data_IF_183884157871
#
_entry.id   IF_183884157871
#
_cell.length_a   1.000
_cell.length_b   1.000
_cell.length_c   1.000
_cell.angle_alpha   90.00
_cell.angle_beta   90.00
_cell.angle_gamma   90.00
#
_symmetry.space_group_name_H-M   'P 1'
#
loop_
_entity.id
_entity.type
_entity.pdbx_description
1 polymer ?
#
# COMPACT_ATOMS: atom_id res chain seq x y z
N UNK A 1 13.54 7.90 41.69
CA UNK A 1 14.41 7.93 41.12
C UNK A 1 15.03 6.61 41.02
N UNK A 2 14.54 5.49 41.23
CA UNK A 2 14.73 4.37 41.36
C UNK A 2 14.99 3.07 39.73
N UNK A 3 14.46 3.79 38.93
CA UNK A 3 14.33 3.53 37.29
C UNK A 3 14.62 4.38 36.67
N UNK A 4 15.53 4.32 35.51
CA UNK A 4 16.19 5.24 34.86
C UNK A 4 15.33 5.30 33.54
N UNK A 5 14.83 5.99 33.12
CA UNK A 5 14.29 6.43 31.69
C UNK A 5 15.04 6.90 30.44
N UNK A 6 14.41 6.84 29.65
CA UNK A 6 15.02 7.49 27.93
C UNK A 6 15.74 9.12 28.42
N UNK A 7 14.73 9.53 29.41
CA UNK A 7 15.20 11.24 29.34
C UNK A 7 16.22 11.23 30.04
N UNK A 8 16.24 10.46 31.50
CA UNK A 8 17.30 10.29 32.42
C UNK A 8 19.01 9.44 32.09
N UNK A 9 18.81 8.98 31.21
CA UNK A 9 20.27 8.32 30.42
C UNK A 9 21.40 9.64 30.20
N UNK A 10 20.93 10.72 29.94
CA UNK A 10 21.66 12.33 29.80
C UNK A 10 21.58 12.94 30.48
N UNK A 11 20.76 12.53 31.56
CA UNK A 11 21.43 13.07 33.50
C UNK A 11 22.74 13.03 33.50
N UNK A 12 23.12 13.81 34.01
CA UNK A 12 24.87 14.09 34.19
C UNK A 12 24.75 15.51 35.32
N UNK A 13 25.77 14.78 36.58
CA UNK A 13 26.17 15.64 37.73
C UNK A 13 27.29 16.08 36.87
N UNK A 14 27.82 17.66 37.42
CA UNK A 14 28.79 18.47 37.11
C UNK A 14 29.80 18.14 37.78
N UNK A 15 29.50 18.08 38.99
CA UNK A 15 30.79 17.99 40.07
C UNK A 15 31.20 16.76 40.13
N UNK A 16 30.93 15.56 39.73
CA UNK A 16 30.97 13.78 39.73
C UNK A 16 31.47 13.42 38.26
N UNK A 17 31.00 14.22 37.27
CA UNK A 17 31.23 14.02 35.98
C UNK A 17 30.93 12.82 35.37
N UNK A 18 30.03 12.15 36.26
CA UNK A 18 28.61 10.75 36.15
C UNK A 18 27.78 11.49 35.98
N UNK A 19 27.08 10.58 34.61
CA UNK A 19 25.98 10.24 34.06
C UNK A 19 24.52 9.25 35.19
N UNK A 20 24.02 9.73 35.19
CA UNK A 20 22.82 9.10 36.22
C UNK A 20 22.51 7.96 36.11
N UNK A 21 23.02 6.90 34.97
CA UNK A 21 23.12 5.98 35.09
C UNK A 21 24.12 4.90 35.58
N UNK A 22 24.94 5.80 35.72
CA UNK A 22 26.40 5.34 36.46
C UNK A 22 26.08 5.91 38.27
N UNK A 23 25.16 6.75 38.24
CA UNK A 23 24.99 7.00 39.69
C UNK A 23 24.03 6.18 40.41
N UNK A 24 24.13 6.15 41.80
CA UNK A 24 23.10 4.99 42.76
C UNK A 24 22.16 6.03 43.45
N UNK A 25 20.94 5.28 43.83
CA UNK A 25 19.86 5.96 43.82
C UNK A 25 20.05 7.49 44.96
N UNK A 26 21.07 7.06 45.67
CA UNK A 26 21.35 8.63 46.56
C UNK A 26 22.14 9.36 45.91
N UNK A 27 23.26 8.95 45.11
CA UNK A 27 23.60 10.08 44.37
C UNK A 27 22.67 10.69 43.40
N UNK A 28 21.88 10.14 42.48
CA UNK A 28 20.65 11.04 41.93
C UNK A 28 20.26 12.09 42.50
N UNK A 29 19.73 11.71 43.65
CA UNK A 29 18.74 12.04 45.19
C UNK A 29 19.38 13.97 45.54
N UNK A 30 21.04 13.76 45.71
CA UNK A 30 21.66 14.57 45.22
C UNK A 30 21.69 15.73 44.34
N UNK A 31 21.83 14.82 43.47
CA UNK A 31 22.06 15.63 41.76
C UNK A 31 20.88 16.25 41.95
N UNK A 32 19.25 15.51 41.79
CA UNK A 32 18.34 16.13 41.73
C UNK A 32 17.71 17.13 42.54
N UNK A 33 18.74 17.72 43.00
CA UNK A 33 18.52 19.31 43.81
C UNK A 33 19.97 19.88 44.19
N UNK A 34 20.67 20.14 43.07
CA UNK A 34 22.08 21.00 42.57
C UNK A 34 21.82 21.91 42.04
N UNK A 35 20.98 22.67 41.83
CA UNK A 35 20.89 24.08 41.05
C UNK A 35 22.19 24.27 39.99
N UNK A 36 22.01 24.32 39.07
CA UNK A 36 22.96 25.10 38.12
C UNK A 36 24.13 23.62 38.03
N UNK A 37 24.08 22.53 38.65
CA UNK A 37 25.02 21.30 38.16
C UNK A 37 24.45 20.44 37.66
N UNK A 38 22.98 20.23 38.05
CA UNK A 38 22.61 19.21 36.58
C UNK A 38 22.26 19.41 35.38
N UNK A 39 23.28 18.76 34.50
CA UNK A 39 23.57 18.97 33.13
C UNK A 39 22.32 18.05 31.82
N UNK A 40 22.13 18.35 30.93
CA UNK A 40 21.91 17.78 29.89
C UNK A 40 22.90 17.36 28.56
N UNK A 41 23.43 15.75 28.81
CA UNK A 41 24.75 15.80 27.99
C UNK A 41 24.26 14.74 26.78
N UNK A 42 23.01 15.07 25.93
CA UNK A 42 23.25 14.28 24.69
C UNK A 42 23.74 15.23 23.77
N UNK A 43 23.78 14.10 22.52
CA UNK A 43 25.15 14.43 21.25
C UNK A 43 24.12 15.92 20.95
N UNK A 44 23.39 15.70 20.48
CA UNK A 44 22.58 16.69 19.44
C UNK A 44 22.41 18.24 20.36
N UNK A 45 22.03 18.13 21.64
CA UNK A 45 21.59 19.23 22.32
C UNK A 45 23.45 20.48 22.91
N UNK A 46 24.63 18.89 22.90
CA UNK A 46 25.63 19.85 22.84
C UNK A 46 26.59 20.32 21.55
N UNK A 47 26.01 19.63 20.28
CA UNK A 47 26.33 20.52 19.16
C UNK A 47 25.63 21.69 18.65
N UNK A 48 24.57 21.67 19.42
CA UNK A 48 23.71 22.82 19.04
C UNK A 48 23.94 24.31 19.99
N UNK A 49 24.27 23.51 21.50
CA UNK A 49 24.77 24.69 22.40
C UNK A 49 25.17 25.94 22.00
N UNK A 50 25.93 26.05 21.03
CA UNK A 50 26.73 27.20 20.61
C UNK A 50 25.87 28.31 20.31
N UNK A 51 24.32 28.18 20.14
CA UNK A 51 23.37 29.31 19.99
C UNK A 51 22.46 29.76 21.58
N UNK A 52 23.23 29.42 22.69
CA UNK A 52 22.43 30.32 23.82
C UNK A 52 23.98 30.92 23.95
N UNK A 53 23.54 31.74 24.81
CA UNK A 53 24.49 33.06 25.37
C UNK A 53 24.81 32.93 26.82
N UNK A 54 23.98 31.85 27.42
CA UNK A 54 24.05 31.69 29.25
C UNK A 54 23.38 30.31 29.50
N UNK A 55 23.54 29.28 30.88
CA UNK A 55 23.22 28.30 31.28
C UNK A 55 23.80 27.25 30.55
N UNK A 56 25.14 27.39 30.21
CA UNK A 56 25.76 25.95 29.82
C UNK A 56 27.07 26.11 30.72
N UNK A 57 27.38 24.52 30.64
CA UNK A 57 29.11 24.44 31.32
C UNK A 57 29.44 23.55 30.56
N UNK A 58 30.67 24.21 29.29
CA UNK A 58 31.16 23.62 28.82
C UNK A 58 30.17 23.55 27.04
N UNK A 59 30.13 22.75 26.93
CA UNK A 59 29.22 22.42 25.72
C UNK A 59 27.97 21.51 26.21
N UNK A 60 27.82 21.38 27.44
CA UNK A 60 26.44 20.59 28.08
C UNK A 60 25.68 21.71 28.36
N UNK A 61 24.40 21.59 28.89
CA UNK A 61 23.53 22.37 28.84
C UNK A 61 22.45 22.34 30.36
N UNK A 62 22.23 23.08 31.25
CA UNK A 62 21.54 22.98 33.08
C UNK A 62 20.54 22.72 32.46
N UNK A 63 20.23 21.81 33.54
CA UNK A 63 18.75 21.47 34.08
C UNK A 63 18.18 21.76 35.25
N UNK A 64 16.83 22.20 35.55
CA UNK A 64 16.19 22.65 36.33
C UNK A 64 16.36 22.07 37.40
N UNK A 65 17.01 22.01 38.66
CA UNK A 65 17.30 20.78 39.96
C UNK A 65 17.16 21.68 40.95
N UNK A 66 15.62 22.51 41.50
CA UNK A 66 15.76 23.21 42.44
C UNK A 66 16.10 22.54 44.13
N UNK A 67 16.46 22.66 45.01
CA UNK A 67 16.22 22.84 46.37
C UNK A 67 14.36 23.39 47.38
N UNK A 68 14.35 22.85 47.43
CA UNK A 68 13.54 20.93 47.19
C UNK A 68 12.98 21.12 45.72
N UNK A 69 13.31 20.18 45.71
CA UNK A 69 12.36 19.22 44.67
C UNK A 69 11.08 19.85 44.56
N UNK A 70 10.70 20.55 43.36
CA UNK A 70 9.44 20.87 42.81
C UNK A 70 8.83 19.50 41.82
N UNK A 71 7.47 19.67 42.26
CA UNK A 71 6.95 18.09 41.27
C UNK A 71 6.37 18.80 40.56
N UNK A 72 6.77 18.01 39.35
CA UNK A 72 6.58 18.48 37.50
C UNK A 72 7.64 19.16 36.63
N UNK A 73 8.56 19.96 37.50
CA UNK A 73 9.73 20.88 37.13
C UNK A 73 10.65 20.27 36.87
N UNK A 74 11.33 19.92 38.54
CA UNK A 74 12.41 19.60 38.69
C UNK A 74 13.20 18.30 37.89
N UNK A 75 14.23 18.37 37.09
CA UNK A 75 15.05 17.39 36.10
C UNK A 75 14.01 17.20 35.18
N UNK A 76 13.35 17.90 34.46
CA UNK A 76 12.71 17.80 33.27
C UNK A 76 12.75 19.06 32.44
N UNK A 77 12.96 20.10 33.41
CA UNK A 77 13.20 21.56 32.11
C UNK A 77 14.47 21.70 32.41
N UNK A 78 14.92 22.75 31.43
CA UNK A 78 16.12 23.61 31.60
C UNK A 78 15.83 24.68 32.52
N UNK A 79 17.11 24.64 33.01
CA UNK A 79 17.17 25.79 34.21
C UNK A 79 17.10 27.21 33.28
N UNK A 80 16.17 27.83 34.42
CA UNK A 80 16.23 29.19 33.99
C UNK A 80 16.82 30.44 33.59
N UNK A 81 18.15 29.84 33.79
CA UNK A 81 19.51 30.56 33.24
C UNK A 81 20.16 30.13 31.38
N UNK A 82 19.52 29.36 31.23
CA UNK A 82 19.67 28.89 29.42
C UNK A 82 18.73 29.61 29.13
N UNK A 83 19.50 30.85 28.18
CA UNK A 83 18.87 31.69 27.04
C UNK A 83 19.69 32.08 26.04
N UNK A 84 19.39 32.50 24.86
CA UNK A 84 20.29 33.23 24.01
C UNK A 84 19.38 34.83 23.49
N UNK A 85 20.47 35.46 24.23
CA UNK A 85 19.89 36.92 24.19
C UNK A 85 18.90 37.43 25.30
N UNK A 86 17.83 37.94 25.25
CA UNK A 86 16.63 37.96 25.25
C UNK A 86 15.60 36.82 25.31
N UNK A 87 15.91 36.03 24.52
CA UNK A 87 15.03 34.31 24.45
C UNK A 87 14.99 33.81 25.83
N UNK A 88 14.04 33.32 25.71
CA UNK A 88 13.88 32.02 27.00
C UNK A 88 14.00 30.48 26.32
N UNK A 89 14.07 29.96 26.88
CA UNK A 89 13.94 28.23 26.35
C UNK A 89 12.23 27.80 26.08
N UNK A 90 12.02 27.34 25.43
CA UNK A 90 10.59 26.57 25.65
C UNK A 90 10.45 25.44 26.55
N UNK A 91 11.23 24.77 26.94
CA UNK A 91 11.37 23.65 27.69
C UNK A 91 11.81 24.32 29.37
N UNK A 92 11.72 25.64 29.64
CA UNK A 92 11.97 26.20 30.73
C UNK A 92 10.68 25.73 31.99
N UNK A 93 10.98 25.84 33.38
CA UNK A 93 10.12 25.01 34.15
C UNK A 93 8.93 26.38 34.60
N UNK A 94 9.36 27.09 33.57
CA UNK A 94 7.67 28.61 34.11
C UNK A 94 7.32 29.34 32.62
N UNK A 95 6.55 29.54 32.11
CA UNK A 95 5.91 30.10 30.78
C UNK A 95 6.32 31.72 31.10
N UNK A 96 7.30 32.29 30.44
CA UNK A 96 7.42 33.54 30.45
C UNK A 96 6.82 34.56 29.44
N UNK A 97 6.35 33.84 28.55
CA UNK A 97 5.79 34.21 26.88
C UNK A 97 6.30 34.94 26.08
N UNK A 98 8.27 34.54 26.19
CA UNK A 98 8.64 34.82 24.88
C UNK A 98 9.65 33.70 25.06
N UNK A 99 9.12 32.34 24.91
CA UNK A 99 9.74 31.67 24.36
C UNK A 99 9.93 31.35 23.12
N UNK A 100 11.18 30.25 22.59
CA UNK A 100 11.49 29.94 21.52
C UNK A 100 12.17 28.52 21.59
N UNK A 101 12.11 27.73 20.47
CA UNK A 101 13.32 26.83 20.22
C UNK A 101 14.19 27.20 20.23
N UNK A 102 15.55 26.69 21.17
CA UNK A 102 17.08 27.31 21.08
C UNK A 102 17.87 25.71 21.03
N UNK A 103 17.12 24.72 22.07
CA UNK A 103 17.16 23.72 21.99
C UNK A 103 16.74 22.53 22.48
N UNK A 104 15.33 22.71 22.85
CA UNK A 104 14.20 22.16 22.73
C UNK A 104 14.51 20.81 21.60
N UNK A 105 14.38 21.25 20.87
CA UNK A 105 14.52 20.40 19.28
C UNK A 105 15.62 19.17 19.13
N UNK A 106 16.46 19.32 19.41
CA UNK A 106 17.64 18.89 19.72
C UNK A 106 17.56 17.54 21.27
N UNK A 107 16.93 18.19 21.64
CA UNK A 107 16.35 17.13 23.30
C UNK A 107 15.96 16.11 22.93
N UNK A 108 14.54 16.34 22.58
CA UNK A 108 13.88 15.52 21.84
C UNK A 108 14.38 14.60 20.87
N UNK A 109 15.05 14.81 19.82
CA UNK A 109 16.30 14.57 19.37
C UNK A 109 16.45 13.39 19.55
N UNK A 110 17.70 13.86 21.02
CA UNK A 110 18.50 12.94 22.03
C UNK A 110 17.78 11.94 22.54
N UNK A 111 16.62 12.00 22.57
CA UNK A 111 15.73 10.99 23.28
C UNK A 111 14.59 9.87 22.44
N UNK A 112 15.41 10.66 21.15
CA UNK A 112 14.35 9.49 19.86
C UNK A 112 12.98 9.72 19.25
N UNK A 113 12.75 11.20 19.37
CA UNK A 113 11.74 12.21 19.07
C UNK A 113 12.21 12.77 17.58
N UNK A 114 12.04 12.38 16.41
CA UNK A 114 12.02 12.89 15.12
C UNK A 114 11.31 14.24 14.85
N UNK A 115 11.99 15.50 14.74
CA UNK A 115 10.96 16.34 14.25
C UNK A 115 10.65 15.97 12.38
N UNK A 116 9.09 17.40 12.06
CA UNK A 116 8.93 16.96 11.31
C UNK A 116 9.54 17.64 10.16
N UNK A 117 9.19 16.61 8.67
CA UNK A 117 9.52 17.08 7.71
C UNK A 117 9.01 18.71 7.63
N UNK A 118 9.35 19.43 7.12
CA UNK A 118 9.30 21.16 6.67
C UNK A 118 10.05 22.14 7.44
N UNK A 119 10.89 21.64 7.79
CA UNK A 119 11.72 22.36 8.80
C UNK A 119 12.77 23.18 8.03
N UNK A 120 13.30 23.14 6.83
CA UNK A 120 14.41 23.43 5.91
C UNK A 120 15.84 22.84 5.80
N UNK A 121 15.95 21.83 6.86
CA UNK A 121 16.99 20.84 6.98
C UNK A 121 16.88 19.50 6.38
N UNK A 122 17.78 18.95 6.22
CA UNK A 122 17.41 17.74 5.76
C UNK A 122 17.94 16.60 6.77
N UNK A 123 17.28 16.09 8.05
CA UNK A 123 17.08 15.64 9.17
C UNK A 123 17.70 13.82 8.91
N UNK A 124 17.89 13.35 10.01
CA UNK A 124 17.85 11.93 10.20
C UNK A 124 16.91 11.22 9.62
N UNK A 125 16.88 10.42 8.02
CA UNK A 125 15.78 9.97 7.67
C UNK A 125 15.18 10.06 6.70
N UNK A 126 15.40 12.07 6.50
CA UNK A 126 14.42 12.52 4.85
C UNK A 126 16.10 12.22 3.64
N UNK A 127 15.15 12.51 2.68
CA UNK A 127 15.92 12.39 1.21
C UNK A 127 15.62 13.68 0.90
N UNK A 128 15.00 15.04 1.41
CA UNK A 128 14.47 16.42 0.56
C UNK A 128 13.86 16.83 1.73
N UNK A 129 14.09 17.98 2.21
CA UNK A 129 13.23 19.30 2.89
C UNK A 129 12.97 20.76 2.54
N UNK A 130 11.64 21.05 1.74
CA UNK A 130 11.74 22.31 0.90
C UNK A 130 11.10 23.18 1.66
N UNK A 131 11.48 23.41 3.13
CA UNK A 131 10.64 24.27 4.11
C UNK A 131 9.29 24.57 4.11
N UNK A 132 8.75 23.37 4.11
CA UNK A 132 6.84 23.25 4.37
C UNK A 132 6.82 21.94 3.88
N UNK A 133 5.61 21.43 3.92
CA UNK A 133 4.82 20.15 3.93
C UNK A 133 3.72 20.07 2.82
N UNK A 134 3.39 20.59 1.88
CA UNK A 134 2.97 20.41 0.59
C UNK A 134 3.27 19.39 0.14
N UNK A 135 2.30 18.30 -0.48
CA UNK A 135 3.33 17.53 -1.42
C UNK A 135 2.82 17.62 -2.72
N UNK A 136 3.19 17.21 -4.03
CA UNK A 136 3.66 17.38 -4.97
C UNK A 136 4.16 18.50 -5.82
N UNK A 137 5.38 18.92 -5.36
CA UNK A 137 6.24 19.88 -5.47
C UNK A 137 7.61 19.68 -5.24
N UNK A 138 7.88 18.29 -5.38
CA UNK A 138 8.83 17.33 -5.59
C UNK A 138 9.72 17.01 -4.22
N UNK A 139 9.29 17.67 -2.66
CA UNK A 139 9.55 16.90 -1.67
C UNK A 139 8.10 16.43 -0.97
N UNK A 140 7.88 14.93 -0.48
CA UNK A 140 6.33 14.42 0.38
C UNK A 140 5.96 15.16 1.50
N UNK A 141 4.89 15.04 1.74
CA UNK A 141 5.02 15.49 3.56
C UNK A 141 5.84 14.63 4.35
N UNK A 142 6.19 13.28 3.84
CA UNK A 142 7.50 12.67 4.55
C UNK A 142 8.94 13.31 4.21
N UNK A 143 9.80 14.25 4.11
CA UNK A 143 10.53 14.17 3.58
C UNK A 143 11.38 13.29 2.42
N UNK A 144 10.74 12.58 1.38
CA UNK A 144 10.88 11.92 0.15
C UNK A 144 10.91 12.49 -0.76
N UNK A 145 12.08 12.65 -1.82
CA UNK A 145 12.11 12.75 -2.66
C UNK A 145 10.87 12.13 -3.66
N UNK A 146 9.54 13.36 -4.16
CA UNK A 146 8.59 12.55 -5.00
C UNK A 146 9.11 12.09 -6.01
N UNK A 147 8.44 11.33 -6.51
CA UNK A 147 8.56 10.61 -7.90
C UNK A 147 8.73 11.67 -9.46
N UNK A 148 9.18 11.16 -9.88
CA UNK A 148 9.77 12.76 -11.42
C UNK A 148 10.11 14.01 -10.41
N UNK A 149 10.67 14.12 -9.65
CA UNK A 149 11.35 14.94 -9.34
C UNK A 149 13.16 14.39 -8.69
N UNK A 150 13.59 15.98 -8.62
CA UNK A 150 14.76 15.05 -8.16
C UNK A 150 15.15 16.67 -7.55
N UNK A 151 15.56 16.40 -6.17
CA UNK A 151 16.17 17.79 -5.20
C UNK A 151 17.56 17.76 -4.97
N UNK A 152 17.80 19.05 -4.81
CA UNK A 152 19.42 18.86 -4.57
C UNK A 152 19.83 18.80 -3.14
N UNK A 153 20.93 19.31 -2.95
CA UNK A 153 21.60 18.93 -1.53
C UNK A 153 21.48 20.13 -0.33
N UNK A 154 20.74 21.75 -1.24
CA UNK A 154 20.52 22.95 -0.45
C UNK A 154 19.64 22.27 0.50
N UNK A 155 19.81 22.91 1.44
CA UNK A 155 19.02 23.36 3.40
C UNK A 155 18.43 24.94 3.27
N UNK A 156 17.01 25.31 2.70
CA UNK A 156 15.92 24.02 1.77
C UNK A 156 16.61 23.55 1.05
N UNK A 157 16.06 22.02 0.78
CA UNK A 157 16.01 21.42 -0.60
C UNK A 157 15.11 22.44 -1.86
N UNK A 158 16.00 22.56 -3.01
CA UNK A 158 15.63 23.03 -3.86
C UNK A 158 14.74 21.89 -5.14
N UNK A 159 13.71 21.09 -5.60
CA UNK A 159 13.23 19.94 -5.74
C UNK A 159 12.74 20.41 -7.98
N UNK A 160 13.42 20.09 -8.15
CA UNK A 160 12.81 20.08 -9.76
C UNK A 160 12.19 18.78 -10.54
N UNK A 161 11.23 19.04 -11.52
CA UNK A 161 10.53 18.35 -12.36
C UNK A 161 11.76 17.52 -13.08
N UNK A 162 11.51 16.58 -13.25
CA UNK A 162 12.00 15.39 -14.11
C UNK A 162 11.36 15.56 -15.83
N UNK A 163 12.31 14.89 -16.86
CA UNK A 163 11.64 14.40 -17.88
C UNK A 163 12.30 13.85 -18.45
N UNK A 164 11.56 12.71 -19.06
CA UNK A 164 12.14 11.45 -19.95
C UNK A 164 13.02 10.20 -19.41
N UNK A 165 13.28 11.02 -17.59
CA UNK A 165 13.54 9.72 -16.67
C UNK A 165 12.20 8.06 -16.57
N UNK A 166 12.88 7.42 -16.51
CA UNK A 166 11.66 6.29 -16.00
C UNK A 166 11.76 6.64 -14.63
N UNK A 167 10.47 6.31 -14.40
CA UNK A 167 9.56 6.15 -13.20
C UNK A 167 8.93 5.38 -13.14
N UNK A 168 9.28 4.14 -12.51
CA UNK A 168 8.80 2.84 -12.11
C UNK A 168 7.52 2.39 -11.70
N UNK A 169 6.28 2.33 -12.05
CA UNK A 169 5.20 2.06 -11.01
C UNK A 169 4.78 0.33 -10.39
N UNK A 170 5.93 -0.04 -11.24
CA UNK A 170 6.25 -2.08 -11.44
C UNK A 170 5.02 -2.51 -11.99
N UNK A 171 5.02 -2.02 -13.04
CA UNK A 171 4.24 -2.78 -14.50
C UNK A 171 5.32 -2.63 -15.60
N UNK A 172 5.07 -4.14 -15.95
CA UNK A 172 6.48 -4.73 -16.77
C UNK A 172 6.06 -4.28 -18.39
N UNK A 173 4.59 -3.55 -19.06
CA UNK A 173 4.06 -3.46 -19.89
C UNK A 173 4.00 -2.06 -20.15
N UNK A 174 4.11 -1.27 -19.61
CA UNK A 174 3.93 0.30 -19.68
C UNK A 174 5.56 0.92 -19.90
N UNK A 175 5.86 1.59 -20.72
CA UNK A 175 7.03 2.33 -20.98
C UNK A 175 6.44 4.06 -20.43
N UNK A 176 6.93 3.88 -19.08
CA UNK A 176 6.49 5.30 -18.16
C UNK A 176 7.73 6.15 -18.58
N UNK A 177 7.75 7.29 -18.27
CA UNK A 177 8.40 8.37 -18.22
C UNK A 177 7.96 9.60 -17.81
N UNK A 178 8.70 10.06 -17.03
CA UNK A 178 8.41 11.76 -16.43
C UNK A 178 8.24 12.39 -17.37
N UNK A 179 7.12 13.27 -17.54
CA UNK A 179 6.90 14.20 -18.42
C UNK A 179 6.34 15.52 -17.54
N UNK A 180 6.83 16.46 -17.13
CA UNK A 180 6.39 17.56 -16.29
C UNK A 180 6.63 17.22 -14.68
N UNK A 181 7.31 16.85 -14.09
CA UNK A 181 6.71 16.62 -12.55
C UNK A 181 5.54 15.15 -12.35
N UNK A 182 5.32 14.61 -13.51
CA UNK A 182 4.05 13.76 -13.47
C UNK A 182 4.85 12.37 -13.99
N UNK A 183 4.70 11.15 -13.35
CA UNK A 183 4.82 9.92 -14.11
C UNK A 183 3.58 9.70 -15.33
N UNK A 184 4.08 9.58 -16.59
CA UNK A 184 3.27 9.46 -17.64
C UNK A 184 3.35 8.12 -17.79
N UNK A 185 2.41 6.89 -17.88
CA UNK A 185 2.55 5.87 -18.40
C UNK A 185 1.62 5.50 -19.81
N UNK A 186 2.33 5.04 -20.81
CA UNK A 186 1.77 4.76 -22.08
C UNK A 186 0.72 3.30 -21.38
N UNK A 187 0.06 3.62 -21.23
CA UNK A 187 -0.82 2.04 -21.32
C UNK A 187 -1.46 1.40 -22.62
N UNK A 188 -1.42 2.08 -23.53
CA UNK A 188 -1.94 1.64 -24.76
C UNK A 188 -1.05 0.06 -25.32
N UNK A 189 -0.19 -0.59 -24.50
CA UNK A 189 0.82 -1.60 -24.66
C UNK A 189 0.39 -2.82 -23.50
N UNK A 190 -0.50 -2.52 -22.93
CA UNK A 190 -0.78 -3.39 -21.64
C UNK A 190 -1.98 -4.31 -21.80
N UNK A 191 -2.11 -5.56 -23.16
CA UNK A 191 -3.17 -5.53 -23.60
C UNK A 191 -3.71 -7.09 -22.29
N UNK A 192 -5.02 -6.93 -22.20
CA UNK A 192 -5.19 -7.55 -21.62
C UNK A 192 -4.93 -8.96 -21.36
N UNK A 193 -4.37 -10.09 -20.39
CA UNK A 193 -4.02 -11.30 -20.56
C UNK A 193 -5.20 -12.75 -20.41
N UNK A 194 -5.41 -13.60 -20.91
CA UNK A 194 -5.75 -14.82 -20.43
C UNK A 194 -5.78 -14.94 -18.55
N UNK A 195 -6.47 -15.57 -18.31
CA UNK A 195 -6.67 -15.99 -17.22
C UNK A 195 -7.35 -17.16 -17.09
N UNK A 196 -6.54 -18.37 -16.49
CA UNK A 196 -6.96 -19.50 -15.89
C UNK A 196 -7.42 -19.60 -14.28
N UNK A 197 -8.33 -20.06 -14.02
CA UNK A 197 -9.18 -20.05 -12.99
C UNK A 197 -9.31 -21.40 -12.28
N UNK A 198 -8.93 -21.03 -11.01
CA UNK A 198 -8.69 -22.18 -10.24
C UNK A 198 -9.82 -21.93 -9.02
N UNK A 199 -10.95 -22.97 -9.18
CA UNK A 199 -11.93 -23.06 -7.42
C UNK A 199 -10.76 -23.11 -5.99
N UNK A 200 -11.30 -21.97 -5.49
CA UNK A 200 -10.25 -21.81 -4.37
C UNK A 200 -11.13 -21.44 -2.88
N UNK A 201 -10.69 -22.01 -1.96
CA UNK A 201 -10.37 -21.28 -0.43
C UNK A 201 -10.06 -21.04 0.37
N UNK A 202 -10.39 -20.22 1.52
CA UNK A 202 -9.53 -19.77 2.67
C UNK A 202 -8.80 -21.36 3.31
N UNK A 203 -7.18 -21.06 2.88
CA UNK A 203 -6.21 -21.83 3.83
C UNK A 203 -6.49 -22.31 5.28
N UNK A 204 -5.94 -23.29 5.24
CA UNK A 204 -6.62 -23.59 7.18
C UNK A 204 -5.42 -22.57 8.03
N UNK A 205 -5.61 -21.97 8.79
CA UNK A 205 -4.73 -21.14 9.30
C UNK A 205 -5.02 -19.59 8.87
N UNK A 206 -5.41 -19.24 7.76
CA UNK A 206 -5.53 -18.22 7.19
C UNK A 206 -6.43 -17.10 7.76
N UNK A 207 -6.28 -15.97 8.09
CA UNK A 207 -7.22 -14.95 8.35
C UNK A 207 -8.42 -14.40 6.81
N UNK A 208 -9.75 -15.54 7.58
CA UNK A 208 -11.14 -15.35 6.88
C UNK A 208 -11.05 -14.00 6.61
N UNK A 209 -11.70 -14.07 4.89
CA UNK A 209 -12.27 -12.75 4.41
C UNK A 209 -13.70 -12.50 5.15
N UNK A 210 -13.68 -11.40 5.75
CA UNK A 210 -15.37 -10.83 6.45
C UNK A 210 -15.79 -9.87 4.70
N UNK A 211 -16.85 -10.67 5.06
CA UNK A 211 -18.06 -10.20 3.85
C UNK A 211 -18.66 -8.52 4.34
N UNK A 212 -18.40 -7.64 2.84
CA UNK A 212 -18.65 -6.22 3.12
C UNK A 212 -19.28 -6.07 2.15
N UNK A 213 -20.43 -5.52 2.14
CA UNK A 213 -20.65 -4.57 0.73
C UNK A 213 -20.12 -3.40 0.34
N UNK A 214 -20.22 -3.16 -0.44
CA UNK A 214 -19.17 -2.05 -1.79
C UNK A 214 -20.26 -1.97 -2.85
N UNK A 215 -20.06 -0.47 -3.39
CA UNK A 215 -20.38 -0.10 -4.47
C UNK A 215 -20.00 -0.70 -5.94
N UNK A 216 -20.70 -1.25 -6.73
CA UNK A 216 -20.21 -1.74 -8.10
C UNK A 216 -21.05 -0.77 -9.02
N UNK A 217 -20.46 -0.45 -10.04
CA UNK A 217 -21.23 0.51 -11.29
C UNK A 217 -20.34 -0.25 -12.43
N UNK A 218 -20.72 -0.75 -13.39
CA UNK A 218 -20.56 -1.28 -14.75
C UNK A 218 -21.62 -0.87 -15.63
N UNK A 219 -21.47 -1.08 -17.03
CA UNK A 219 -22.42 -0.47 -18.56
C UNK A 219 -23.81 -1.58 -18.05
N UNK A 220 -24.00 -2.66 -17.00
CA UNK A 220 -25.19 -2.72 -16.82
C UNK A 220 -25.73 -2.70 -15.77
N UNK A 221 -25.15 -2.35 -14.68
CA UNK A 221 -25.77 -2.08 -13.17
C UNK A 221 -24.96 -0.95 -12.52
N UNK A 222 -25.61 -0.26 -11.77
CA UNK A 222 -25.16 0.60 -10.60
C UNK A 222 -25.75 0.01 -9.56
N UNK A 223 -25.02 -0.63 -9.07
CA UNK A 223 -25.30 -0.97 -7.38
C UNK A 223 -24.40 -1.59 -6.11
N UNK A 224 -25.20 -1.16 -4.90
CA UNK A 224 -24.72 -2.00 -3.38
C UNK A 224 -24.77 -3.35 -3.57
N UNK A 225 -23.23 -4.23 -3.63
CA UNK A 225 -23.15 -5.36 -3.54
C UNK A 225 -22.89 -6.20 -2.66
N UNK A 226 -22.94 -7.20 -2.00
CA UNK A 226 -22.41 -8.06 -0.63
C UNK A 226 -21.37 -8.84 -1.33
N UNK A 227 -20.17 -8.81 -1.32
CA UNK A 227 -18.53 -9.29 -1.92
C UNK A 227 -19.18 -10.49 -0.76
N UNK A 228 -19.33 -11.87 -0.56
CA UNK A 228 -19.78 -12.64 0.51
C UNK A 228 -18.52 -13.51 0.44
N UNK A 229 -17.85 -13.88 -0.22
CA UNK A 229 -16.61 -14.92 0.06
C UNK A 229 -15.55 -15.18 -1.46
N UNK A 230 -14.33 -14.90 -0.84
CA UNK A 230 -13.58 -15.63 -2.16
C UNK A 230 -13.99 -17.03 -2.45
N UNK A 231 -13.92 -17.60 -3.95
CA UNK A 231 -14.13 -18.66 -4.85
C UNK A 231 -13.20 -18.99 -5.42
N UNK A 232 -12.27 -18.64 -6.58
CA UNK A 232 -11.77 -18.28 -7.19
C UNK A 232 -10.25 -17.93 -7.04
N UNK A 233 -8.79 -17.91 -7.54
CA UNK A 233 -8.36 -17.59 -7.79
C UNK A 233 -7.71 -17.77 -9.16
N UNK A 234 -7.23 -16.30 -9.81
CA UNK A 234 -6.95 -16.29 -11.24
C UNK A 234 -5.54 -16.21 -11.68
N UNK A 235 -5.02 -16.56 -12.58
CA UNK A 235 -3.32 -16.40 -12.42
C UNK A 235 -3.74 -16.36 -14.27
N UNK A 236 -2.57 -15.34 -14.34
CA UNK A 236 -2.46 -15.19 -15.78
C UNK A 236 -1.94 -16.04 -16.84
N UNK A 237 -1.90 -16.72 -17.82
CA UNK A 237 -2.32 -17.47 -18.91
C UNK A 237 -1.98 -17.08 -20.41
N UNK A 238 -0.65 -17.70 -20.52
CA UNK A 238 -0.18 -18.30 -21.75
C UNK A 238 -0.72 -19.21 -22.39
N UNK A 239 -1.85 -19.02 -23.72
CA UNK A 239 -2.65 -19.70 -24.45
C UNK A 239 -2.49 -20.22 -25.74
N UNK A 240 -1.40 -20.81 -25.72
CA UNK A 240 -0.49 -21.63 -27.16
C UNK A 240 0.34 -20.47 -27.78
N UNK A 241 0.74 -19.94 -26.28
CA UNK A 241 2.60 -19.49 -26.76
C UNK A 241 2.24 -18.14 -27.62
N UNK A 242 0.82 -17.36 -27.03
CA UNK A 242 1.12 -16.14 -27.34
C UNK A 242 1.54 -14.94 -25.94
N UNK A 243 2.20 -15.56 -25.49
CA UNK A 243 2.66 -14.66 -24.16
C UNK A 243 1.93 -14.25 -23.20
N UNK A 244 2.68 -13.63 -22.21
CA UNK A 244 1.49 -13.40 -21.12
C UNK A 244 2.51 -12.07 -20.82
N UNK A 245 1.57 -10.52 -21.17
CA UNK A 245 1.57 -9.38 -20.98
C UNK A 245 2.06 -8.78 -19.71
N UNK A 246 1.19 -9.02 -18.77
CA UNK A 246 1.70 -9.00 -17.33
C UNK A 246 1.49 -10.42 -16.40
N UNK A 247 2.50 -10.56 -15.93
CA UNK A 247 2.56 -11.64 -15.29
C UNK A 247 2.50 -11.76 -13.70
N UNK A 248 2.41 -10.56 -13.16
CA UNK A 248 1.89 -10.03 -12.24
C UNK A 248 0.80 -9.71 -12.01
N UNK A 249 -0.52 -9.59 -12.77
CA UNK A 249 -1.49 -9.70 -12.60
C UNK A 249 -2.42 -10.83 -12.20
N UNK A 250 -2.74 -11.11 -11.42
CA UNK A 250 -3.46 -11.98 -10.53
C UNK A 250 -5.18 -11.83 -10.37
N UNK A 251 -5.65 -12.38 -10.00
CA UNK A 251 -7.01 -12.16 -9.28
C UNK A 251 -7.76 -12.97 -8.58
N UNK A 252 -8.43 -12.64 -7.20
CA UNK A 252 -8.96 -13.05 -6.76
C UNK A 252 -10.61 -12.86 -6.74
N UNK A 253 -11.49 -14.20 -7.26
CA UNK A 253 -12.83 -14.26 -7.48
C UNK A 253 -13.40 -14.38 -6.20
N UNK A 254 -14.75 -13.21 -5.64
CA UNK A 254 -15.39 -13.18 -4.56
C UNK A 254 -16.55 -14.00 -5.39
N UNK A 255 -17.04 -14.73 -4.31
CA UNK A 255 -18.66 -14.53 -4.84
C UNK A 255 -19.17 -13.67 -4.37
N UNK A 256 -20.59 -12.70 -5.04
CA UNK A 256 -21.03 -11.49 -5.13
C UNK A 256 -22.39 -12.04 -4.89
N UNK A 257 -23.61 -11.04 -4.24
CA UNK A 257 -24.93 -10.74 -4.23
C UNK A 257 -25.52 -9.52 -4.18
N UNK A 258 -26.58 -9.42 -4.47
CA UNK A 258 -27.28 -8.07 -3.61
C UNK A 258 -26.90 -7.56 -2.39
N UNK A 259 -27.02 -6.02 -2.43
CA UNK A 259 -26.80 -5.74 -0.82
C UNK A 259 -28.28 -5.59 -0.53
N UNK A 260 -28.54 -6.18 1.24
CA UNK A 260 -29.53 -6.06 1.69
C UNK A 260 -29.91 -4.73 2.29
N UNK A 261 -28.94 -3.73 2.00
CA UNK A 261 -29.32 -2.65 2.92
C UNK A 261 -29.94 -1.30 2.02
N UNK A 262 -29.64 -1.62 0.48
CA UNK A 262 -30.61 -1.16 -0.59
C UNK A 262 -31.84 -2.29 -0.21
N UNK A 263 -32.65 -2.46 -0.23
CA UNK A 263 -33.75 -3.27 -0.68
C UNK A 263 -34.53 -2.53 -1.74
N UNK A 264 -34.49 -2.05 -2.41
CA UNK A 264 -35.04 -1.16 -3.39
C UNK A 264 -34.13 -1.61 -4.69
N UNK A 265 -33.30 -1.98 -4.82
CA UNK A 265 -32.75 -2.15 -6.17
C UNK A 265 -33.27 -3.07 -7.17
N UNK A 266 -33.68 -2.65 -8.33
CA UNK A 266 -34.13 -3.16 -9.47
C UNK A 266 -33.41 -4.44 -9.27
N UNK A 267 -34.15 -5.93 -10.03
CA UNK A 267 -33.51 -7.02 -10.46
C UNK A 267 -33.09 -6.87 -11.78
N UNK A 268 -31.58 -7.55 -11.85
CA UNK A 268 -30.45 -7.73 -12.71
C UNK A 268 -31.72 -7.47 -14.06
N UNK A 269 -31.89 -6.80 -15.19
CA UNK A 269 -32.31 -7.30 -16.17
C UNK A 269 -31.69 -7.97 -17.11
N UNK A 270 -32.05 -9.11 -18.04
CA UNK A 270 -31.28 -10.29 -19.21
C UNK A 270 -31.12 -9.39 -19.95
N UNK A 271 -30.19 -9.32 -20.82
CA UNK A 271 -29.93 -9.07 -22.28
C UNK A 271 -29.09 -9.94 -23.04
N UNK A 272 -29.20 -9.48 -24.15
CA UNK A 272 -28.09 -9.87 -25.79
C UNK A 272 -26.94 -9.63 -25.38
N UNK A 273 -25.83 -10.11 -25.56
CA UNK A 273 -24.63 -9.44 -26.32
C UNK A 273 -23.84 -10.63 -27.08
N UNK A 274 -23.18 -9.74 -28.46
CA UNK A 274 -22.13 -10.31 -29.36
C UNK A 274 -20.74 -10.30 -28.60
N UNK A 275 -20.11 -11.41 -28.10
CA UNK A 275 -18.83 -11.25 -27.71
C UNK A 275 -17.93 -11.77 -29.25
N UNK A 276 -16.93 -11.08 -29.01
CA UNK A 276 -16.14 -10.92 -30.07
C UNK A 276 -14.76 -11.75 -29.51
N UNK A 277 -13.89 -12.85 -29.60
CA UNK A 277 -12.46 -13.16 -29.68
C UNK A 277 -11.95 -14.42 -30.25
N UNK A 278 -10.80 -15.12 -30.06
CA UNK A 278 -9.91 -15.62 -30.64
C UNK A 278 -10.60 -16.59 -30.94
N UNK A 279 -11.55 -17.25 -29.87
CA UNK A 279 -12.64 -18.36 -30.03
C UNK A 279 -13.63 -17.88 -31.07
N UNK A 280 -13.76 -16.99 -31.60
CA UNK A 280 -14.69 -16.39 -32.57
C UNK A 280 -15.78 -15.64 -32.64
N UNK A 281 -16.96 -15.22 -32.99
CA UNK A 281 -18.08 -14.61 -32.47
C UNK A 281 -19.42 -15.43 -31.62
N UNK A 282 -19.90 -14.99 -30.69
CA UNK A 282 -20.84 -15.71 -30.16
C UNK A 282 -21.89 -14.93 -29.35
N UNK A 283 -22.97 -14.93 -29.73
CA UNK A 283 -24.37 -14.15 -29.31
C UNK A 283 -24.64 -15.10 -28.16
N UNK A 284 -24.75 -14.40 -26.78
CA UNK A 284 -24.82 -14.84 -25.25
C UNK A 284 -25.95 -13.78 -24.34
N UNK A 285 -26.75 -14.34 -24.08
CA UNK A 285 -27.80 -14.29 -23.06
C UNK A 285 -27.47 -14.41 -21.81
N UNK A 286 -27.18 -12.76 -21.17
CA UNK A 286 -26.37 -12.33 -20.05
C UNK A 286 -27.61 -12.42 -18.83
N UNK A 287 -27.64 -13.29 -17.72
CA UNK A 287 -28.68 -13.92 -17.07
C UNK A 287 -28.27 -13.01 -15.81
N UNK A 288 -27.58 -13.02 -15.02
CA UNK A 288 -27.40 -12.36 -13.57
C UNK A 288 -25.85 -12.31 -12.84
N UNK A 289 -25.24 -11.23 -12.22
CA UNK A 289 -24.15 -11.11 -11.71
C UNK A 289 -23.91 -12.39 -11.21
N UNK A 290 -22.63 -12.55 -11.00
CA UNK A 290 -22.06 -13.77 -9.78
C UNK A 290 -20.90 -13.48 -9.23
N UNK A 291 -19.94 -13.04 -9.74
CA UNK A 291 -18.26 -12.65 -9.15
C UNK A 291 -18.18 -11.43 -9.37
N UNK A 292 -17.34 -11.20 -8.42
CA UNK A 292 -16.35 -9.61 -8.37
C UNK A 292 -14.84 -10.05 -8.56
N UNK A 293 -14.45 -10.15 -9.44
CA UNK A 293 -12.46 -10.49 -10.09
C UNK A 293 -11.81 -8.98 -9.49
N UNK A 294 -10.97 -9.58 -8.76
CA UNK A 294 -10.44 -8.40 -8.09
C UNK A 294 -8.78 -8.64 -8.24
N UNK A 295 -8.07 -7.98 -8.89
CA UNK A 295 -6.31 -7.61 -9.14
C UNK A 295 -5.83 -7.70 -7.75
N UNK A 296 -4.83 -8.61 -8.01
CA UNK A 296 -4.10 -9.37 -6.48
C UNK A 296 -2.67 -9.37 -6.42
N UNK A 297 -1.35 -9.01 -6.16
CA UNK A 297 -0.60 -9.41 -5.53
C UNK A 297 -0.61 -10.64 -5.18
N UNK A 298 0.48 -11.51 -6.08
CA UNK A 298 0.48 -12.95 -5.28
C UNK A 298 1.92 -13.26 -4.79
N UNK A 299 2.32 -14.01 -3.68
CA UNK A 299 3.42 -14.04 -3.14
C UNK A 299 4.03 -15.59 -2.44
N UNK A 300 5.10 -15.77 -3.05
CA UNK A 300 5.40 -16.97 -1.86
C UNK A 300 4.77 -17.24 -0.38
N UNK A 301 5.91 -17.27 0.69
CA UNK A 301 5.82 -17.55 1.95
C UNK A 301 5.35 -15.90 2.53
N UNK A 302 5.75 -14.81 1.85
CA UNK A 302 5.51 -13.57 2.62
C UNK A 302 4.42 -13.00 1.80
N UNK A 303 3.86 -11.82 2.90
CA UNK A 303 2.99 -11.30 1.95
C UNK A 303 3.47 -9.91 0.70
N UNK A 304 3.03 -10.09 -0.45
CA UNK A 304 4.01 -9.30 -1.25
C UNK A 304 3.30 -8.05 -0.42
N UNK A 305 3.46 -6.56 -0.77
CA UNK A 305 2.97 -5.29 -1.16
C UNK A 305 1.99 -5.45 -2.17
N UNK A 306 0.80 -4.59 -1.47
CA UNK A 306 -0.69 -4.30 -2.67
C UNK A 306 -0.08 -4.21 -3.95
N UNK A 307 -0.57 -4.78 -4.70
CA UNK A 307 -0.08 -4.13 -6.49
C UNK A 307 -0.60 -2.74 -6.95
N UNK A 308 0.43 -2.22 -7.29
CA UNK A 308 0.20 -0.76 -7.20
C UNK A 308 -1.07 -1.20 -8.19
N UNK A 309 -2.10 0.00 -7.22
CA UNK A 309 -3.77 -0.32 -7.59
C UNK A 309 -3.43 0.52 -9.24
N UNK A 310 -3.77 0.27 -10.82
CA UNK A 310 -3.53 1.01 -11.85
C UNK A 310 -3.50 -0.11 -12.86
N UNK A 311 -3.15 -1.28 -12.66
CA UNK A 311 -2.90 -1.95 -13.74
C UNK A 311 -3.79 -2.80 -14.82
N UNK A 312 -5.32 -3.39 -13.85
CA UNK A 312 -5.76 -3.68 -14.08
C UNK A 312 -6.99 -3.82 -13.67
N UNK A 313 -8.17 -4.06 -14.50
CA UNK A 313 -9.56 -3.49 -14.04
C UNK A 313 -9.80 -4.01 -12.81
N UNK A 314 -11.16 -4.14 -12.06
CA UNK A 314 -12.18 -5.16 -11.14
C UNK A 314 -12.97 -5.43 -12.66
N UNK A 315 -13.37 -6.59 -12.36
CA UNK A 315 -14.23 -7.47 -13.37
C UNK A 315 -15.34 -7.51 -12.53
N UNK A 316 -16.75 -7.03 -13.21
CA UNK A 316 -18.30 -8.00 -12.71
C UNK A 316 -18.80 -8.58 -13.43
N UNK A 317 -18.71 -9.78 -12.89
CA UNK A 317 -18.79 -10.97 -13.86
C UNK A 317 -20.12 -11.87 -13.83
N UNK A 318 -20.96 -12.05 -14.75
CA UNK A 318 -22.06 -12.47 -15.17
C UNK A 318 -22.08 -13.69 -15.77
N UNK A 319 -23.26 -14.39 -14.86
CA UNK A 319 -23.27 -15.62 -16.13
C UNK A 319 -23.96 -15.33 -16.99
N UNK A 320 -23.72 -15.87 -18.57
CA UNK A 320 -23.81 -16.20 -19.42
C UNK A 320 -24.50 -17.70 -19.96
N UNK A 321 -25.12 -17.49 -21.23
CA UNK A 321 -24.94 -18.89 -21.87
C UNK A 321 -25.25 -18.73 -23.77
N UNK A 322 -25.24 -18.97 -24.24
CA UNK A 322 -26.03 -19.17 -25.65
C UNK A 322 -26.77 -18.69 -25.94
N UNK A 323 -27.37 -17.84 -26.67
CA UNK A 323 -28.78 -17.43 -27.41
C UNK A 323 -29.24 -18.12 -28.14
N UNK A 324 -30.68 -18.26 -28.13
CA UNK A 324 -31.77 -19.21 -28.69
C UNK A 324 -31.36 -18.82 -29.96
N UNK A 325 -31.27 -20.10 -30.81
CA UNK A 325 -31.25 -20.22 -31.83
C UNK A 325 -29.63 -19.68 -32.74
N UNK A 326 -28.76 -19.54 -31.37
CA UNK A 326 -27.24 -19.07 -32.00
C UNK A 326 -26.28 -20.47 -32.26
N UNK A 327 -25.19 -19.78 -33.25
CA UNK A 327 -24.28 -21.28 -33.38
C UNK A 327 -24.02 -21.44 -31.85
N UNK A 328 -24.00 -23.05 -31.68
CA UNK A 328 -23.73 -23.70 -30.24
C UNK A 328 -21.55 -23.86 -30.43
N UNK A 329 -21.22 -23.43 -29.74
CA UNK A 329 -19.99 -23.04 -29.38
C UNK A 329 -19.35 -24.90 -29.40
N UNK A 330 -18.51 -25.28 -30.24
CA UNK A 330 -17.58 -26.47 -30.24
C UNK A 330 -16.42 -25.99 -29.44
N UNK A 331 -16.11 -27.74 -28.53
CA UNK A 331 -15.03 -27.71 -27.75
C UNK A 331 -13.97 -27.64 -28.51
N UNK A 332 -12.68 -26.30 -28.20
CA UNK A 332 -11.52 -26.73 -28.66
C UNK A 332 -10.21 -26.66 -27.67
N UNK A 333 -9.17 -27.63 -27.90
CA UNK A 333 -8.32 -28.02 -27.24
C UNK A 333 -7.26 -26.43 -27.50
N UNK A 334 -6.79 -26.01 -26.35
CA UNK A 334 -5.22 -25.29 -25.92
C UNK A 334 -4.54 -25.57 -25.42
N UNK A 335 -2.95 -25.40 -24.93
CA UNK A 335 -1.87 -25.40 -24.42
C UNK A 335 -2.11 -24.15 -23.76
N UNK A 336 -2.71 -24.15 -22.27
CA UNK A 336 -2.41 -23.36 -21.15
C UNK A 336 -1.31 -23.63 -20.08
N UNK A 337 -0.45 -22.34 -20.35
CA UNK A 337 0.73 -22.34 -19.20
C UNK A 337 0.44 -21.15 -18.28
N UNK A 338 0.39 -21.26 -17.17
CA UNK A 338 0.24 -20.43 -16.02
C UNK A 338 1.71 -20.95 -15.00
N UNK A 339 1.18 -19.89 -14.06
CA UNK A 339 2.40 -19.97 -12.95
C UNK A 339 2.20 -21.52 -11.74
N UNK A 340 1.16 -22.15 -11.73
CA UNK A 340 0.66 -23.51 -11.22
C UNK A 340 1.22 -25.07 -12.32
N UNK A 341 0.88 -24.88 -13.90
CA UNK A 341 0.84 -26.09 -14.72
C UNK A 341 0.64 -25.70 -15.52
N UNK A 342 1.66 -26.53 -16.98
CA UNK A 342 1.60 -26.05 -18.22
C UNK A 342 0.64 -28.43 -18.78
N UNK A 343 -0.47 -27.26 -19.54
CA UNK A 343 -1.40 -28.70 -19.86
C UNK A 343 -2.20 -28.32 -21.16
N UNK A 344 -2.50 -29.60 -21.84
CA UNK A 344 -3.77 -29.17 -23.11
C UNK A 344 -4.95 -29.50 -22.33
N UNK A 345 -5.83 -28.46 -22.59
CA UNK A 345 -6.81 -27.84 -22.06
C UNK A 345 -8.04 -28.04 -23.12
N UNK A 346 -9.13 -28.32 -22.49
CA UNK A 346 -10.28 -28.30 -23.73
C UNK A 346 -11.21 -27.49 -23.19
N UNK A 347 -11.38 -26.15 -23.89
CA UNK A 347 -12.34 -25.09 -23.68
C UNK A 347 -13.77 -25.79 -23.97
N UNK A 348 -14.50 -25.58 -23.12
CA UNK A 348 -15.95 -26.29 -23.61
C UNK A 348 -17.34 -25.59 -23.82
N UNK A 349 -17.48 -24.44 -23.45
CA UNK A 349 -18.77 -23.51 -23.37
C UNK A 349 -18.32 -22.14 -22.79
N UNK A 350 -19.18 -21.43 -23.14
CA UNK A 350 -19.40 -20.21 -22.49
C UNK A 350 -19.98 -20.10 -21.03
N UNK A 351 -19.50 -19.44 -20.11
CA UNK A 351 -20.29 -19.51 -18.85
C UNK A 351 -20.48 -18.38 -18.06
N UNK A 352 -19.42 -17.14 -18.42
CA UNK A 352 -19.46 -16.23 -17.28
C UNK A 352 -19.14 -15.07 -18.65
N UNK A 353 -19.62 -13.79 -19.06
CA UNK A 353 -18.77 -12.61 -19.50
C UNK A 353 -18.59 -11.76 -18.20
N UNK A 354 -17.44 -11.30 -18.06
CA UNK A 354 -17.10 -10.31 -17.06
C UNK A 354 -16.76 -8.86 -17.58
N UNK A 355 -17.03 -7.92 -17.14
CA UNK A 355 -16.86 -6.38 -17.80
C UNK A 355 -15.95 -5.91 -16.84
N UNK A 356 -15.43 -4.69 -17.11
CA UNK A 356 -14.79 -3.61 -16.21
C UNK A 356 -15.55 -3.44 -15.47
N UNK A 357 -15.30 -2.72 -13.93
CA UNK A 357 -16.38 -2.63 -13.04
C UNK A 357 -15.10 -1.29 -12.47
N UNK A 358 -16.48 -0.26 -11.83
CA UNK A 358 -15.66 0.82 -11.01
C UNK A 358 -15.97 0.71 -9.81
N UNK A 359 -15.32 0.46 -8.99
CA UNK A 359 -15.22 -0.39 -7.04
C UNK A 359 -15.39 1.01 -6.42
N UNK A 360 -16.61 1.26 -5.81
CA UNK A 360 -15.84 2.70 -4.79
C UNK A 360 -15.95 3.78 -5.29
N UNK A 361 -15.83 4.28 -6.76
CA UNK A 361 -15.73 5.52 -7.71
C UNK A 361 -14.14 5.45 -7.79
N UNK A 362 -13.21 4.03 -7.94
CA UNK A 362 -11.85 4.21 -8.21
C UNK A 362 -11.58 4.65 -9.51
N UNK A 363 -12.93 4.24 -10.56
CA UNK A 363 -12.79 4.25 -12.22
C UNK A 363 -12.57 3.36 -12.67
N UNK A 364 -12.51 3.02 -13.95
CA UNK A 364 -12.72 1.73 -14.49
C UNK A 364 -10.92 2.27 -15.46
N UNK A 365 -9.87 1.46 -15.51
CA UNK A 365 -8.73 2.02 -16.63
C UNK A 365 -8.95 1.50 -17.87
N UNK A 366 -9.71 0.33 -18.12
CA UNK A 366 -9.88 0.17 -19.72
C UNK A 366 -11.28 -0.60 -20.01
N UNK A 367 -12.37 0.91 -20.38
CA UNK A 367 -13.91 0.46 -20.29
C UNK A 367 -13.90 -0.91 -21.74
N UNK A 368 -13.03 -0.78 -22.55
CA UNK A 368 -13.28 -1.74 -23.91
C UNK A 368 -12.93 -3.19 -23.40
N UNK A 369 -12.20 -3.32 -21.93
CA UNK A 369 -10.75 -4.70 -21.88
C UNK A 369 -12.42 -5.58 -20.95
N UNK A 370 -13.26 -6.38 -21.87
CA UNK A 370 -14.23 -7.15 -21.37
C UNK A 370 -13.47 -8.39 -20.91
N UNK A 371 -13.81 -9.81 -20.58
CA UNK A 371 -13.29 -11.29 -20.61
C UNK A 371 -14.74 -11.99 -21.13
N UNK A 372 -14.42 -13.02 -21.81
CA UNK A 372 -15.29 -14.23 -21.92
C UNK A 372 -14.80 -15.52 -21.14
N UNK A 373 -15.47 -15.62 -20.29
CA UNK A 373 -15.22 -17.11 -19.64
C UNK A 373 -15.27 -18.53 -20.36
N UNK A 374 -15.14 -19.16 -20.56
CA UNK A 374 -14.98 -21.01 -20.83
C UNK A 374 -14.73 -22.13 -19.85
N UNK A 375 -15.91 -22.97 -19.85
CA UNK A 375 -15.42 -24.14 -18.93
C UNK A 375 -14.61 -24.64 -19.31
N UNK A 376 -13.63 -25.27 -18.84
CA UNK A 376 -12.40 -25.89 -19.10
C UNK A 376 -12.37 -27.52 -18.40
N UNK A 377 -11.67 -28.23 -18.78
CA UNK A 377 -11.26 -29.92 -18.20
C UNK A 377 -9.62 -30.14 -19.19
N UNK A 378 -9.10 -30.53 -18.77
CA UNK A 378 -8.06 -31.44 -18.91
C UNK A 378 -7.85 -31.99 -20.41
N UNK A 379 -7.30 -32.12 -21.10
CA UNK A 379 -7.32 -32.89 -22.21
C UNK A 379 -7.12 -34.21 -22.35
N UNK A 380 -7.33 -35.16 -22.45
CA UNK A 380 -7.18 -36.68 -22.62
C UNK A 380 -6.17 -37.13 -23.82
N UNK A 381 -4.59 -37.04 -23.28
CA UNK A 381 -3.58 -37.26 -23.86
C UNK A 381 -2.76 -39.08 -22.99
N UNK A 382 -1.78 -39.64 -23.99
CA UNK A 382 -1.42 -40.86 -23.80
C UNK A 382 0.34 -40.05 -23.84
N UNK A 383 0.87 -40.46 -22.91
CA UNK A 383 0.70 -40.52 -21.68
C UNK A 383 -0.51 -39.68 -20.93
N UNK A 384 -1.03 -40.21 -19.91
CA UNK A 384 -1.82 -39.20 -19.13
C UNK A 384 -1.52 -38.10 -18.58
N UNK A 385 -1.94 -36.70 -18.69
CA UNK A 385 -1.66 -35.40 -17.89
C UNK A 385 -1.82 -35.84 -16.23
N UNK A 386 -0.76 -35.38 -15.70
CA UNK A 386 -1.28 -35.31 -14.04
C UNK A 386 -2.13 -34.53 -13.13
N UNK A 387 -2.59 -34.99 -12.41
CA UNK A 387 -4.05 -34.07 -11.65
C UNK A 387 -3.40 -32.77 -11.41
N UNK A 388 -4.15 -32.03 -10.72
CA UNK A 388 -3.38 -30.67 -9.73
C UNK A 388 -3.69 -30.84 -8.52
N UNK A 389 -2.53 -30.68 -7.78
CA UNK A 389 -2.79 -31.52 -6.65
C UNK A 389 -2.53 -30.38 -5.68
N UNK A 390 -3.18 -29.12 -5.77
CA UNK A 390 -3.44 -27.87 -5.43
C UNK A 390 -1.86 -27.02 -4.64
N UNK A 391 -2.64 -25.69 -4.69
CA UNK A 391 -1.62 -24.77 -4.77
C UNK A 391 -1.91 -23.84 -3.09
N UNK A 392 -1.15 -24.01 -2.33
CA UNK A 392 -1.74 -22.51 -1.98
C UNK A 392 -0.62 -21.17 -2.30
N UNK A 393 -1.97 -19.98 -2.15
CA UNK A 393 -1.50 -18.64 -2.81
C UNK A 393 -1.92 -17.56 -1.80
N UNK A 394 -0.67 -16.77 -1.33
CA UNK A 394 -0.82 -15.39 -0.56
C UNK A 394 -1.16 -14.65 -1.21
N UNK A 395 -2.47 -13.97 -1.38
CA UNK A 395 -2.75 -12.83 -2.15
C UNK A 395 -3.06 -11.67 -1.46
N UNK A 396 -2.46 -10.76 -1.42
CA UNK A 396 -3.03 -9.02 -1.14
C UNK A 396 -3.98 -8.24 -2.16
N UNK A 397 -5.08 -7.89 -1.63
CA UNK A 397 -5.72 -6.58 -2.66
C UNK A 397 -6.30 -6.03 -1.60
N UNK A 398 -7.07 -4.90 -2.34
CA UNK A 398 -7.85 -4.12 -1.37
C UNK A 398 -9.05 -4.30 -0.39
N UNK A 399 -9.80 -5.93 -0.37
CA UNK A 399 -10.12 -6.62 0.65
C UNK A 399 -9.41 -7.18 1.55
N UNK A 400 -8.07 -7.02 1.42
CA UNK A 400 -6.93 -7.45 3.11
C UNK A 400 -6.16 -8.42 2.25
N UNK A 401 -5.20 -9.17 3.09
CA UNK A 401 -4.61 -10.40 2.74
C UNK A 401 -5.39 -11.56 3.26
N UNK A 402 -5.45 -12.59 2.48
CA UNK A 402 -5.83 -14.27 2.38
C UNK A 402 -5.04 -14.91 1.94
N UNK A 403 -4.74 -16.41 2.30
CA UNK A 403 -3.96 -17.40 1.75
C UNK A 403 -5.12 -18.08 1.12
N UNK A 404 -5.03 -18.66 0.23
CA UNK A 404 -6.37 -19.40 -0.49
C UNK A 404 -5.46 -20.19 -1.08
N UNK A 405 -6.16 -21.61 -0.76
CA UNK A 405 -5.87 -23.08 -1.16
C UNK A 405 -6.73 -23.05 -2.60
N UNK A 406 -5.72 -23.19 -3.59
CA UNK A 406 -6.33 -23.20 -5.38
C UNK A 406 -6.43 -24.80 -5.11
N UNK A 407 -7.88 -25.45 -5.97
CA UNK A 407 -7.65 -27.08 -5.98
C UNK A 407 -8.35 -27.61 -7.05
N UNK A 408 -8.52 -26.45 -8.33
CA UNK A 408 -9.03 -27.26 -9.46
C UNK A 408 -8.98 -26.05 -10.70
N UNK A 409 -8.95 -26.17 -11.68
CA UNK A 409 -8.74 -25.26 -12.56
C UNK A 409 -9.97 -25.69 -13.09
N UNK A 410 -11.00 -24.39 -12.95
CA UNK A 410 -12.52 -24.74 -13.89
C UNK A 410 -12.97 -23.45 -14.98
N UNK A 411 -11.85 -22.18 -15.37
CA UNK A 411 -12.35 -21.57 -16.10
C UNK A 411 -11.00 -21.33 -16.91
N UNK A 412 -11.16 -20.96 -18.21
CA UNK A 412 -10.03 -20.22 -18.87
C UNK A 412 -11.14 -18.57 -19.65
N UNK A 413 -10.50 -17.86 -19.20
CA UNK A 413 -11.20 -16.38 -19.37
C UNK A 413 -10.13 -15.89 -20.76
N UNK A 414 -11.11 -15.25 -21.45
CA UNK A 414 -9.66 -14.88 -22.95
C UNK A 414 -10.74 -12.71 -22.93
N UNK A 415 -9.65 -11.97 -23.21
CA UNK A 415 -9.94 -10.93 -23.35
C UNK A 415 -10.92 -11.26 -25.06
N UNK A 416 -12.12 -10.30 -24.60
CA UNK A 416 -13.06 -10.36 -25.71
C UNK A 416 -13.34 -8.78 -25.88
N UNK A 417 -13.98 -8.55 -27.20
CA UNK A 417 -14.83 -7.17 -27.75
C UNK A 417 -16.27 -7.86 -26.92
N UNK A 418 -17.18 -7.11 -26.49
CA UNK A 418 -18.71 -6.69 -26.74
C UNK A 418 -19.18 -5.70 -27.70
N UNK A 419 -20.25 -6.29 -27.64
CA UNK A 419 -21.44 -5.29 -28.60
C UNK A 419 -22.86 -5.69 -28.15
N UNK A 420 -23.68 -4.85 -27.23
CA UNK A 420 -24.82 -4.96 -27.30
C UNK A 420 -26.17 -5.19 -28.57
N UNK A 421 -26.88 -5.82 -28.68
CA UNK A 421 -27.75 -6.70 -29.23
C UNK A 421 -28.84 -6.82 -29.42
#
# INVERSE_FOLDING_TARGET
MGLLDVFSRFLEDGSTDLTWDQMTNGERAVSAVDPGDLLWSGELVTAASGVLTSGTVGAKVRMYAPDPVQPGSSVSHFDTAVASGSADELMEPFATGDETFLVTEELLADIGWRLLCGNGAVDGGEQCDDDNTVGGDGCSILCQVEPCHSCDASEPSSCTPETGTPCEDGVSCTTESCSAGVCTSDATECALDHFKLYKARSANGSVKFSAREVSLLDEFEDKMTLVAKPERVGNPADKNGEGISIPEAHLVCYKIKDAKTDPAQLRFVRRSVQMMNPFGTEDLDVLKPTALRVPAATGGSFAPEAPASGVLDHFKCYKAKPSKGGTKFEPRTVTLVDGFENKETVALKPAEICNPVDREGEGVIDPAGHLECYRIKDAKTDPRQPKFSGADVFATNPFGSEILRATKPDRLCVPSTRQDL
#
